data_IF_773917792962
#
_entry.id   IF_773917792962
#
_cell.length_a   1.000
_cell.length_b   1.000
_cell.length_c   1.000
_cell.angle_alpha   90.00
_cell.angle_beta   90.00
_cell.angle_gamma   90.00
#
_symmetry.space_group_name_H-M   'P 1'
#
loop_
_entity.id
_entity.type
_entity.pdbx_description
1 polymer ?
#
# COMPACT_ATOMS: atom_id res chain seq x y z
N UNK A 1 32.94 -38.21 20.05
CA UNK A 1 32.73 -36.85 20.69
C UNK A 1 31.33 -36.61 19.84
N UNK A 2 30.85 -36.76 20.74
CA UNK A 2 29.05 -36.65 19.85
C UNK A 2 28.68 -34.95 19.09
N UNK A 3 28.68 -34.77 17.95
CA UNK A 3 28.72 -33.75 17.21
C UNK A 3 27.10 -32.59 17.33
N UNK A 4 27.50 -31.39 18.49
CA UNK A 4 26.83 -30.75 18.75
C UNK A 4 26.38 -29.92 17.57
N UNK A 5 25.00 -29.74 16.69
CA UNK A 5 24.59 -29.44 15.90
C UNK A 5 24.02 -28.14 16.23
N UNK A 6 24.36 -26.73 16.88
CA UNK A 6 23.79 -25.78 17.90
C UNK A 6 23.47 -24.31 16.66
N UNK A 7 23.13 -24.80 15.24
CA UNK A 7 22.70 -23.98 14.54
C UNK A 7 22.22 -24.66 13.06
N UNK A 8 21.07 -24.69 12.90
CA UNK A 8 20.21 -24.80 11.46
C UNK A 8 19.20 -23.91 11.02
N UNK A 9 18.97 -23.34 10.23
CA UNK A 9 17.89 -22.82 9.78
C UNK A 9 16.85 -23.84 9.91
N UNK A 10 15.42 -23.47 10.99
CA UNK A 10 14.58 -24.51 11.03
C UNK A 10 12.98 -24.27 9.67
N UNK A 11 13.09 -25.02 8.70
CA UNK A 11 11.88 -24.58 8.15
C UNK A 11 10.61 -24.22 8.52
N UNK A 12 10.37 -22.75 8.00
CA UNK A 12 9.30 -21.70 8.56
C UNK A 12 9.99 -20.68 9.53
N UNK A 13 11.53 -20.70 9.67
CA UNK A 13 12.39 -19.97 10.31
C UNK A 13 12.69 -18.42 9.32
N UNK A 14 11.83 -17.62 9.30
CA UNK A 14 11.38 -16.34 8.61
C UNK A 14 10.36 -16.08 8.39
N UNK A 15 10.09 -14.42 7.86
CA UNK A 15 9.17 -13.83 7.00
C UNK A 15 8.64 -14.21 6.32
N UNK A 16 7.12 -15.42 5.71
CA UNK A 16 6.49 -15.72 4.78
C UNK A 16 7.21 -14.25 3.35
N UNK A 17 7.36 -14.75 2.67
CA UNK A 17 7.27 -13.70 1.72
C UNK A 17 5.91 -12.85 1.68
N UNK A 18 5.73 -11.79 0.91
CA UNK A 18 4.08 -11.48 1.04
C UNK A 18 4.26 -11.88 -0.91
N UNK A 19 3.05 -12.41 -1.42
CA UNK A 19 2.69 -12.54 -2.80
C UNK A 19 3.21 -11.48 -3.21
N UNK A 20 3.63 -11.27 -4.94
CA UNK A 20 3.83 -10.13 -6.12
C UNK A 20 2.83 -9.48 -6.11
N UNK A 21 1.49 -9.59 -5.63
CA UNK A 21 0.18 -8.65 -5.44
C UNK A 21 -0.08 -8.23 -4.15
N UNK A 22 0.55 -9.04 -3.31
CA UNK A 22 0.37 -7.79 -1.66
C UNK A 22 1.80 -7.15 -1.57
N UNK A 23 2.88 -7.03 -2.35
CA UNK A 23 3.75 -6.17 -2.21
C UNK A 23 3.44 -4.78 -2.97
N UNK A 24 3.38 -4.18 -2.22
CA UNK A 24 2.81 -2.37 -2.34
C UNK A 24 4.22 -1.82 -2.65
N UNK A 25 3.95 -1.47 -4.03
CA UNK A 25 5.49 -0.81 -4.86
C UNK A 25 5.10 0.93 -4.15
N UNK A 26 6.62 1.35 -4.11
CA UNK A 26 6.45 3.08 -4.03
C UNK A 26 6.53 3.35 -5.09
N UNK A 27 4.94 5.10 -5.18
CA UNK A 27 5.46 5.90 -6.36
C UNK A 27 5.99 6.66 -5.44
N UNK A 28 6.82 7.68 -6.73
CA UNK A 28 7.12 9.20 -6.23
C UNK A 28 6.53 10.18 -6.73
N UNK A 29 5.63 10.71 -5.77
CA UNK A 29 4.84 11.91 -6.63
C UNK A 29 5.63 13.15 -6.05
N UNK A 30 4.99 14.20 -7.04
CA UNK A 30 5.22 15.89 -6.66
C UNK A 30 3.85 16.46 -6.35
N UNK A 31 3.83 17.22 -5.42
CA UNK A 31 2.67 18.10 -5.06
C UNK A 31 2.84 19.27 -4.16
N UNK A 32 2.15 19.92 -4.56
CA UNK A 32 2.27 20.94 -3.52
C UNK A 32 1.67 20.75 -2.20
N UNK A 33 2.49 22.22 -1.25
CA UNK A 33 2.01 21.73 0.12
C UNK A 33 0.44 21.89 0.57
N UNK A 34 -0.27 22.81 -0.01
CA UNK A 34 -1.51 22.44 0.05
C UNK A 34 -2.22 21.53 -0.06
N UNK A 35 -1.93 20.69 -1.46
CA UNK A 35 -2.25 19.44 -1.62
C UNK A 35 -2.05 18.40 -0.45
N UNK A 36 -1.15 18.72 -0.02
CA UNK A 36 -0.12 17.82 1.22
C UNK A 36 -1.29 18.20 2.35
N UNK A 37 -1.31 19.24 2.74
CA UNK A 37 -2.37 19.69 4.42
C UNK A 37 -3.77 19.24 3.84
N UNK A 38 -4.10 18.84 2.72
CA UNK A 38 -5.73 18.21 1.99
C UNK A 38 -6.11 17.04 2.30
N UNK A 39 -4.56 16.40 1.89
CA UNK A 39 -4.67 14.86 2.16
C UNK A 39 -4.28 14.84 3.26
N UNK A 40 -3.56 15.82 4.38
CA UNK A 40 -4.23 14.99 5.67
C UNK A 40 -5.07 15.67 6.82
N UNK A 41 -5.99 16.50 6.37
CA UNK A 41 -7.26 16.96 7.08
C UNK A 41 -8.07 16.05 6.56
N UNK A 42 -8.19 15.08 5.14
CA UNK A 42 -9.60 15.06 4.12
C UNK A 42 -9.59 13.62 4.35
N UNK A 43 -8.18 12.60 4.08
CA UNK A 43 -7.85 11.34 3.88
C UNK A 43 -8.02 10.67 5.48
N UNK A 44 -8.26 9.23 4.85
CA UNK A 44 -8.65 8.63 5.97
C UNK A 44 -7.90 7.65 6.03
N UNK A 45 -6.82 7.34 7.07
CA UNK A 45 -6.10 6.38 7.86
C UNK A 45 -5.01 6.37 8.53
N UNK A 46 -4.23 5.70 9.04
CA UNK A 46 -3.30 5.83 9.94
C UNK A 46 -1.97 6.91 9.53
N UNK A 47 -1.25 6.23 8.58
CA UNK A 47 -0.43 7.33 7.91
C UNK A 47 -0.97 8.39 6.64
N UNK A 48 0.12 9.28 6.08
CA UNK A 48 0.15 10.03 5.03
C UNK A 48 0.32 8.93 3.67
N UNK A 49 0.70 7.75 3.71
CA UNK A 49 0.32 6.95 2.45
C UNK A 49 -0.91 5.93 2.40
N UNK A 50 -1.69 5.95 3.47
CA UNK A 50 -3.33 5.42 3.21
C UNK A 50 -3.87 6.58 3.14
N UNK A 51 -3.89 7.52 3.77
CA UNK A 51 -4.79 9.00 3.01
C UNK A 51 -4.61 9.16 1.93
N UNK A 52 -3.66 9.35 1.49
CA UNK A 52 -2.75 9.26 0.06
C UNK A 52 -3.92 8.28 -0.92
N UNK A 53 -3.72 7.06 -0.60
CA UNK A 53 -4.19 5.94 -1.18
C UNK A 53 -5.87 6.21 -1.12
N UNK A 54 -5.89 6.43 -0.13
CA UNK A 54 -7.66 6.26 0.12
C UNK A 54 -7.94 7.16 -0.83
N UNK A 55 -7.44 8.44 -0.66
CA UNK A 55 -8.22 9.41 -1.88
C UNK A 55 -8.52 9.20 -3.12
N UNK A 56 -7.03 8.52 -3.48
CA UNK A 56 -6.89 8.27 -4.56
C UNK A 56 -7.83 7.02 -4.99
N UNK A 57 -8.11 6.17 -4.46
CA UNK A 57 -8.85 5.29 -4.60
C UNK A 57 -10.45 5.62 -4.78
N UNK A 58 -10.63 6.38 -4.34
CA UNK A 58 -12.04 6.89 -4.08
C UNK A 58 -12.31 7.61 -5.65
N UNK A 59 -11.27 8.63 -5.52
CA UNK A 59 -11.58 9.21 -6.94
C UNK A 59 -11.44 8.63 -8.22
N UNK A 60 -10.86 7.25 -8.39
CA UNK A 60 -10.86 6.28 -9.14
C UNK A 60 -11.71 5.63 -9.22
N UNK A 61 -12.40 5.40 -7.93
CA UNK A 61 -13.95 4.76 -8.18
C UNK A 61 -15.00 5.93 -8.73
N UNK A 62 -15.08 6.86 -8.17
CA UNK A 62 -15.84 7.34 -8.90
C UNK A 62 -16.09 7.92 -10.53
N UNK A 63 -14.44 7.93 -10.97
CA UNK A 63 -14.54 8.28 -12.71
C UNK A 63 -14.69 6.80 -13.22
N UNK A 64 -14.52 5.57 -12.54
CA UNK A 64 -14.64 4.72 -13.03
C UNK A 64 -16.07 4.50 -13.31
N UNK A 65 -17.61 4.83 -12.15
CA UNK A 65 -18.56 4.66 -12.41
C UNK A 65 -19.35 5.89 -12.82
N UNK A 66 -18.61 6.80 -12.80
CA UNK A 66 -18.97 7.97 -14.30
C UNK A 66 -18.92 8.16 -15.75
N UNK A 67 -18.13 7.00 -15.46
CA UNK A 67 -17.43 6.73 -17.43
C UNK A 67 -18.46 5.81 -18.00
N UNK A 68 -19.11 4.80 -16.83
CA UNK A 68 -20.02 3.53 -17.36
C UNK A 68 -21.41 4.34 -17.53
N UNK A 69 -21.70 5.85 -17.39
CA UNK A 69 -23.04 6.35 -17.38
C UNK A 69 -22.90 6.96 -19.01
N UNK A 70 -21.42 7.24 -19.36
CA UNK A 70 -21.46 7.89 -20.77
C UNK A 70 -21.52 6.72 -22.08
N UNK A 71 -21.73 5.33 -21.59
CA UNK A 71 -21.38 4.43 -22.58
C UNK A 71 -23.22 3.97 -22.99
N UNK A 72 -24.20 4.47 -21.89
CA UNK A 72 -25.20 4.06 -22.18
C UNK A 72 -26.37 4.67 -22.83
#
# INVERSE_FOLDING_TARGET
MSKKNWGGSRDGAGRTALSPVEKKKGAKIYISDNVKFDILKYGKGNSFSEKTVELAVSEICSRKNNSKFKDK
#
